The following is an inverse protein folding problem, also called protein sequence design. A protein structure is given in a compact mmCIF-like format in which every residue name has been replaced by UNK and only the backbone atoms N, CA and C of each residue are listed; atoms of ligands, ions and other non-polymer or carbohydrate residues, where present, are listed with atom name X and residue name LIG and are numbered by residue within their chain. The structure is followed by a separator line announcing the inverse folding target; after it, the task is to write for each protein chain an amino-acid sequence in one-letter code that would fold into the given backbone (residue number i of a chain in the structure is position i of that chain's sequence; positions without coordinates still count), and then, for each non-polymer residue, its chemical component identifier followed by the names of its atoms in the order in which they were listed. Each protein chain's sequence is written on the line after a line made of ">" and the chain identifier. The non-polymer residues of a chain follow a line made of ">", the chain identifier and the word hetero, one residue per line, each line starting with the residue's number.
data_IF_774456472631
#
_entry.id   IF_774456472631
#
_cell.length_a   1.000
_cell.length_b   1.000
_cell.length_c   1.000
_cell.angle_alpha   90.00
_cell.angle_beta   90.00
_cell.angle_gamma   90.00
#
_symmetry.space_group_name_H-M   'P 1'
#
loop_
_entity.id
_entity.type
_entity.pdbx_description
1 polymer ?
#
# COMPACT_ATOMS: atom_id res chain seq x y z
N UNK A 1 6.78 -13.05 -13.85
CA UNK A 1 5.93 -12.08 -13.16
C UNK A 1 6.47 -10.83 -13.30
N UNK A 2 5.19 -10.00 -14.17
CA UNK A 2 5.62 -8.96 -14.10
C UNK A 2 5.51 -8.02 -13.08
N UNK A 3 6.72 -7.32 -13.00
CA UNK A 3 7.25 -6.46 -11.70
C UNK A 3 5.54 -5.57 -11.25
N UNK A 4 4.81 -5.49 -9.97
CA UNK A 4 4.22 -4.12 -9.47
C UNK A 4 5.09 -3.11 -9.09
N UNK A 5 5.12 -1.93 -9.50
CA UNK A 5 5.82 -0.87 -9.16
C UNK A 5 4.89 -0.31 -7.72
N UNK A 6 4.50 -0.45 -6.83
CA UNK A 6 3.37 0.12 -5.63
C UNK A 6 3.65 1.53 -5.64
N UNK A 7 3.39 3.07 -6.01
CA UNK A 7 3.28 3.92 -5.72
C UNK A 7 2.68 5.21 -5.57
N UNK A 8 2.73 5.76 -4.17
CA UNK A 8 1.22 6.74 -3.39
C UNK A 8 1.76 8.18 -4.64
N UNK A 9 0.76 8.16 -5.50
CA UNK A 9 0.55 9.20 -6.28
C UNK A 9 -0.37 10.73 -5.80
N UNK A 10 -0.60 10.18 -4.44
CA UNK A 10 -1.23 11.40 -4.15
C UNK A 10 -2.12 11.17 -2.99
N UNK A 11 -2.25 12.27 -2.06
CA UNK A 11 -3.28 12.42 -0.78
C UNK A 11 -4.45 13.14 -1.29
N UNK A 12 -5.65 12.45 -1.59
CA UNK A 12 -6.89 12.66 -1.88
C UNK A 12 -7.36 13.81 -0.56
N UNK A 13 -7.74 13.53 0.10
CA UNK A 13 -7.39 14.34 1.33
C UNK A 13 -6.89 14.02 2.57
N UNK A 14 -7.13 14.65 4.03
CA UNK A 14 -5.76 14.18 5.38
C UNK A 14 -5.70 13.41 5.30
N UNK A 15 -4.91 12.58 5.38
CA UNK A 15 -4.44 10.61 6.19
C UNK A 15 -5.19 9.83 4.94
N UNK A 16 -5.37 10.47 3.73
CA UNK A 16 -6.18 9.58 2.82
C UNK A 16 -5.30 9.34 1.56
N UNK A 17 -4.36 8.00 1.44
CA UNK A 17 -3.31 8.50 0.47
C UNK A 17 -4.12 6.96 -0.68
N UNK A 18 -3.89 7.42 -2.11
CA UNK A 18 -4.21 6.85 -3.42
C UNK A 18 -2.70 6.10 -3.60
N UNK A 19 -2.56 5.16 -3.71
CA UNK A 19 -1.76 4.15 -4.43
C UNK A 19 -1.99 3.38 -5.26
N UNK A 20 -1.02 3.55 -6.95
CA UNK A 20 -1.43 3.19 -7.61
C UNK A 20 -0.35 1.73 -8.44
N UNK A 21 -0.43 1.34 -9.35
CA UNK A 21 0.75 0.57 -9.79
C UNK A 21 0.45 -1.10 -9.43
N UNK A 22 -0.63 -1.12 -8.34
CA UNK A 22 -0.46 -2.66 -7.89
C UNK A 22 -1.27 -3.63 -8.17
N UNK A 23 -0.82 -4.67 -9.10
CA UNK A 23 -1.47 -5.78 -9.82
C UNK A 23 -1.27 -7.23 -9.47
N UNK A 24 -2.94 -7.13 -8.63
CA UNK A 24 -3.38 -8.32 -8.04
C UNK A 24 -3.57 -9.15 -9.04
N UNK A 25 -2.76 -10.23 -9.67
CA UNK A 25 -3.16 -11.11 -11.02
C UNK A 25 -2.85 -12.71 -10.35
N UNK A 26 -2.92 -12.96 -8.67
CA UNK A 26 -3.06 -14.27 -8.74
C UNK A 26 -4.28 -14.18 -7.23
N UNK A 27 -5.16 -15.55 -7.28
CA UNK A 27 -6.27 -15.06 -6.23
C UNK A 27 -5.82 -15.50 -4.91
N UNK A 28 -6.42 -15.32 -3.74
CA UNK A 28 -5.92 -15.78 -2.62
C UNK A 28 -5.25 -14.33 -1.46
N UNK A 29 -4.82 -14.94 -0.19
CA UNK A 29 -4.07 -14.07 0.56
C UNK A 29 -3.48 -12.99 0.38
N UNK A 30 -2.94 -11.85 0.67
CA UNK A 30 -2.38 -10.65 -0.10
C UNK A 30 -2.09 -10.06 1.58
N UNK A 31 -0.72 -9.54 1.69
CA UNK A 31 -0.52 -8.52 2.91
C UNK A 31 0.53 -7.19 2.47
N UNK A 32 -0.22 -6.35 2.32
CA UNK A 32 0.73 -5.18 2.16
C UNK A 32 1.34 -4.35 2.75
N UNK A 33 2.16 -4.27 3.59
CA UNK A 33 3.52 -3.67 4.51
C UNK A 33 3.40 -2.08 3.74
N UNK A 34 2.69 -1.32 5.25
CA UNK A 34 2.92 0.34 4.76
C UNK A 34 3.48 0.83 5.64
N UNK A 35 4.70 1.48 5.36
CA UNK A 35 5.58 2.39 6.09
C UNK A 35 4.91 3.89 6.45
N UNK A 36 4.67 4.70 6.74
CA UNK A 36 4.14 5.76 7.70
C UNK A 36 4.92 6.39 8.28
N UNK A 37 5.61 7.44 7.93
CA UNK A 37 6.90 8.11 7.85
C UNK A 37 6.14 9.45 8.84
N UNK A 38 6.77 9.72 9.64
CA UNK A 38 6.32 11.27 10.17
C UNK A 38 7.41 11.94 11.10
N UNK A 39 7.31 13.38 11.60
CA UNK A 39 8.16 13.67 12.64
C UNK A 39 8.23 13.00 13.93
N UNK A 40 7.05 12.55 13.79
CA UNK A 40 7.60 11.38 15.38
C UNK A 40 8.20 9.99 15.33
N UNK A 41 8.31 9.53 14.60
CA UNK A 41 9.04 8.30 13.78
C UNK A 41 8.06 7.97 12.96
N UNK A 42 9.04 6.75 12.41
CA UNK A 42 8.22 5.29 11.66
C UNK A 42 6.99 4.88 12.23
N UNK A 43 6.29 4.06 12.01
CA UNK A 43 4.94 3.60 11.80
C UNK A 43 5.00 2.24 10.84
N UNK A 44 4.70 1.11 11.43
CA UNK A 44 4.65 -0.39 10.20
C UNK A 44 2.90 -0.71 10.49
N UNK A 45 2.14 -0.27 9.42
CA UNK A 45 1.00 -0.88 9.11
C UNK A 45 0.70 -2.11 8.38
N UNK A 46 -0.39 -3.17 8.64
CA UNK A 46 -0.11 -4.44 8.17
C UNK A 46 -1.46 -4.23 7.26
N UNK A 47 -1.95 -4.60 6.28
CA UNK A 47 -2.84 -4.54 5.31
C UNK A 47 -3.07 -5.93 4.92
N UNK A 48 -4.14 -6.79 5.47
CA UNK A 48 -4.51 -8.32 5.33
C UNK A 48 -5.85 -8.33 4.32
N UNK A 49 -5.77 -8.93 3.44
CA UNK A 49 -7.18 -9.18 2.54
C UNK A 49 -6.72 -10.70 1.61
N UNK A 50 -8.01 -11.12 0.98
CA UNK A 50 -8.29 -12.06 0.46
C UNK A 50 -9.15 -11.62 -1.11
N UNK A 51 -8.46 -11.98 -2.19
CA UNK A 51 -8.81 -11.22 -3.78
C UNK A 51 -9.51 -12.46 -4.60
#
# INVERSE_FOLDING_TARGET
>A
GLPTLPIVTRETSPGRYLLEGVRFHMPGRWQLTVTINSPQGDEIGLLDFEL
#
